data_IF_505059349159
#
_entry.id   IF_505059349159
#
_cell.length_a   1.000
_cell.length_b   1.000
_cell.length_c   1.000
_cell.angle_alpha   90.00
_cell.angle_beta   90.00
_cell.angle_gamma   90.00
#
_symmetry.space_group_name_H-M   'P 1'
#
loop_
_entity.id
_entity.type
_entity.pdbx_description
1 polymer ?
#
# COMPACT_ATOMS: atom_id res chain seq x y z
N UNK A 1 11.81 -16.95 -8.27
CA UNK A 1 11.67 -18.13 -7.42
C UNK A 1 11.36 -17.38 -5.79
N UNK A 2 10.48 -17.95 -5.44
CA UNK A 2 10.42 -17.50 -4.30
C UNK A 2 10.55 -18.62 -2.88
N UNK A 3 11.81 -18.15 -2.42
CA UNK A 3 12.42 -18.83 -1.23
C UNK A 3 11.53 -19.79 -0.10
N UNK A 4 10.48 -19.39 0.25
CA UNK A 4 9.03 -20.01 0.84
C UNK A 4 8.96 -21.52 -0.30
N UNK A 5 8.97 -21.37 -1.47
CA UNK A 5 8.37 -22.60 -1.89
C UNK A 5 9.74 -23.52 -1.86
N UNK A 6 10.68 -23.07 -1.67
CA UNK A 6 11.92 -23.62 -1.96
C UNK A 6 12.13 -24.49 -0.20
N UNK A 7 11.74 -23.81 0.58
CA UNK A 7 12.01 -24.48 2.24
C UNK A 7 10.48 -25.85 2.28
N UNK A 8 9.64 -25.55 1.46
CA UNK A 8 8.52 -26.38 1.85
C UNK A 8 8.88 -27.58 0.64
N UNK A 9 9.55 -27.75 -0.21
CA UNK A 9 9.76 -28.53 -1.32
C UNK A 9 11.01 -29.61 -0.19
N UNK A 10 12.04 -28.79 0.80
CA UNK A 10 12.78 -29.39 1.41
C UNK A 10 12.75 -30.00 3.03
N UNK A 11 11.23 -29.45 3.00
CA UNK A 11 10.69 -30.38 4.54
C UNK A 11 10.05 -31.64 3.50
N UNK A 12 9.73 -31.67 2.71
CA UNK A 12 8.63 -32.51 2.20
C UNK A 12 10.20 -34.04 1.85
N UNK A 13 11.12 -33.73 1.14
CA UNK A 13 12.07 -33.71 0.94
C UNK A 13 12.45 -35.08 2.07
N UNK A 14 12.47 -34.03 3.23
CA UNK A 14 13.14 -34.33 4.15
C UNK A 14 11.91 -35.38 5.59
N UNK A 15 10.74 -35.68 3.92
CA UNK A 15 9.50 -36.13 5.10
C UNK A 15 9.16 -35.73 6.82
N UNK A 16 9.24 -34.33 6.56
CA UNK A 16 8.42 -33.35 7.91
C UNK A 16 7.14 -33.37 7.56
N UNK A 17 7.15 -33.26 6.08
CA UNK A 17 5.22 -33.17 5.88
C UNK A 17 5.01 -34.08 4.53
N UNK A 18 3.69 -34.74 4.54
CA UNK A 18 3.10 -35.01 3.56
C UNK A 18 3.41 -34.75 2.15
N UNK A 19 2.91 -35.05 1.00
CA UNK A 19 2.57 -34.51 -0.51
C UNK A 19 1.20 -33.33 -0.10
N UNK A 20 0.22 -34.08 0.46
CA UNK A 20 -0.78 -33.49 0.39
C UNK A 20 -0.74 -32.21 1.20
N UNK A 21 0.09 -32.02 2.37
CA UNK A 21 0.01 -30.57 3.04
C UNK A 21 1.35 -29.79 2.45
N UNK A 22 2.33 -30.27 1.36
CA UNK A 22 2.95 -29.37 0.59
C UNK A 22 2.29 -28.69 -0.25
N UNK A 23 1.16 -29.63 -0.97
CA UNK A 23 0.57 -29.06 -2.22
C UNK A 23 -0.44 -27.96 -1.38
N UNK A 24 -1.21 -28.19 -0.51
CA UNK A 24 -1.49 -26.99 0.06
C UNK A 24 -0.82 -25.92 0.30
N UNK A 25 0.42 -25.97 1.46
CA UNK A 25 1.15 -24.13 1.31
C UNK A 25 1.55 -24.26 0.45
N UNK A 26 2.16 -24.85 -0.76
CA UNK A 26 2.11 -23.95 -2.10
C UNK A 26 1.15 -23.61 -2.55
N UNK A 27 -0.33 -24.27 -2.85
CA UNK A 27 -1.38 -23.64 -3.22
C UNK A 27 -1.97 -22.06 -2.41
N UNK A 28 -1.61 -22.50 -0.87
CA UNK A 28 -1.40 -20.91 0.11
C UNK A 28 -0.96 -20.03 -0.23
N UNK A 29 0.88 -20.74 -0.86
CA UNK A 29 1.61 -19.06 -1.06
C UNK A 29 1.19 -18.96 -2.25
N UNK A 30 0.52 -19.17 -2.91
CA UNK A 30 0.06 -19.16 -4.78
C UNK A 30 -1.64 -18.08 -4.77
N UNK A 31 -1.89 -18.09 -3.26
CA UNK A 31 -3.03 -17.72 -2.99
C UNK A 31 -3.21 -16.64 -2.82
N UNK A 32 -1.73 -16.59 -1.91
CA UNK A 32 -1.10 -15.25 -1.40
C UNK A 32 -0.49 -13.99 -1.97
N UNK A 33 -1.50 -13.22 -2.85
CA UNK A 33 -0.78 -12.00 -3.35
C UNK A 33 -0.10 -11.26 -2.61
N UNK A 34 0.71 -10.61 -2.82
CA UNK A 34 2.02 -10.05 -1.58
C UNK A 34 0.83 -9.11 -1.23
N UNK A 35 0.56 -9.15 -0.02
CA UNK A 35 -0.49 -8.42 1.67
C UNK A 35 -1.46 -7.59 0.96
N UNK A 36 -2.28 -8.10 0.06
CA UNK A 36 -3.59 -6.70 -0.17
C UNK A 36 -3.85 -6.79 0.82
N UNK A 37 -4.04 -5.55 2.04
CA UNK A 37 -4.78 -5.36 3.38
C UNK A 37 -5.99 -6.30 3.25
N UNK A 38 -6.45 -6.70 4.18
CA UNK A 38 -8.03 -7.54 4.18
C UNK A 38 -9.47 -6.69 3.69
N UNK A 39 -9.56 -6.89 2.72
CA UNK A 39 -11.09 -6.64 2.03
C UNK A 39 -11.65 -6.42 3.34
N UNK A 40 -11.98 -5.22 4.05
CA UNK A 40 -13.35 -5.41 5.06
C UNK A 40 -14.41 -4.98 3.99
N UNK A 41 -15.51 -5.67 4.86
CA UNK A 41 -16.77 -5.70 3.94
C UNK A 41 -17.42 -4.15 3.37
N UNK A 42 -17.22 -4.15 1.79
CA UNK A 42 -18.37 -3.33 1.19
C UNK A 42 -19.91 -2.74 1.47
N UNK A 43 -19.55 -1.31 2.09
CA UNK A 43 -20.71 -0.61 1.96
C UNK A 43 -20.89 0.72 2.80
N UNK A 44 -19.73 0.92 3.26
CA UNK A 44 -19.34 2.17 4.07
C UNK A 44 -18.48 2.90 3.49
N UNK A 45 -18.68 4.25 3.03
CA UNK A 45 -17.98 4.76 2.02
C UNK A 45 -16.77 5.40 2.78
N UNK A 46 -15.38 5.50 2.21
CA UNK A 46 -13.97 5.84 3.28
C UNK A 46 -14.08 6.61 4.00
N UNK A 47 -13.73 7.11 5.04
CA UNK A 47 -13.56 8.30 6.03
C UNK A 47 -12.65 8.62 5.57
N UNK A 48 -11.17 8.12 5.97
CA UNK A 48 -10.20 8.53 5.55
C UNK A 48 -8.91 8.40 4.39
N UNK A 49 -7.96 8.82 4.43
CA UNK A 49 -7.41 8.95 3.69
C UNK A 49 -5.43 8.60 4.15
N UNK A 50 -5.20 7.17 4.28
CA UNK A 50 -3.96 7.36 4.91
C UNK A 50 -2.80 7.41 4.09
N UNK A 51 -1.75 7.78 4.67
CA UNK A 51 -0.53 8.01 4.15
C UNK A 51 0.59 7.67 5.19
N UNK A 52 1.36 6.15 4.38
CA UNK A 52 2.29 6.13 5.47
C UNK A 52 3.36 5.94 5.12
N UNK A 53 4.35 6.97 5.31
CA UNK A 53 5.78 6.70 4.95
C UNK A 53 6.87 6.11 5.26
N UNK A 54 7.78 4.98 5.06
CA UNK A 54 8.99 4.56 6.29
C UNK A 54 10.23 4.70 5.48
N UNK A 55 10.91 5.56 6.05
CA UNK A 55 12.72 5.64 5.40
C UNK A 55 13.69 4.50 6.09
N UNK A 56 13.59 3.76 5.23
CA UNK A 56 14.99 2.52 5.90
C UNK A 56 15.95 3.10 5.50
N UNK A 57 16.70 4.27 6.33
CA UNK A 57 18.34 4.86 5.60
C UNK A 57 18.93 3.47 6.46
N UNK A 58 19.67 2.77 5.88
CA UNK A 58 20.87 2.10 6.27
C UNK A 58 21.94 1.78 7.05
N UNK A 59 21.55 2.73 8.06
CA UNK A 59 22.45 3.25 9.59
C UNK A 59 21.94 4.40 10.48
N UNK A 60 20.74 4.23 10.11
CA UNK A 60 19.64 5.64 10.91
C UNK A 60 18.33 5.74 11.85
N UNK A 61 18.10 5.91 12.65
CA UNK A 61 17.02 5.87 13.23
C UNK A 61 15.17 5.71 11.69
N UNK A 62 14.73 4.78 11.33
CA UNK A 62 14.27 4.94 10.10
C UNK A 62 13.23 5.96 10.69
N UNK A 63 13.25 7.12 9.53
CA UNK A 63 11.82 7.79 9.46
C UNK A 63 10.41 7.35 9.32
N UNK A 64 9.73 7.64 10.15
CA UNK A 64 8.24 6.88 9.77
C UNK A 64 7.20 8.28 9.85
N UNK A 65 6.55 8.63 8.84
CA UNK A 65 5.86 9.16 8.78
C UNK A 65 4.20 8.65 8.54
N UNK A 66 2.87 9.37 9.49
CA UNK A 66 1.63 7.95 9.41
C UNK A 66 0.72 9.28 9.70
N UNK A 67 -0.09 9.34 8.34
CA UNK A 67 -0.42 10.39 8.58
C UNK A 67 -2.34 9.83 8.18
N UNK A 68 -3.20 10.71 8.70
CA UNK A 68 -4.91 9.86 8.70
C UNK A 68 -5.44 11.58 8.03
N UNK A 69 -5.98 11.75 7.43
CA UNK A 69 -6.58 12.56 6.58
C UNK A 69 -8.22 12.21 6.29
N UNK A 70 -8.93 13.30 6.87
CA UNK A 70 -10.54 13.08 6.65
C UNK A 70 -10.82 13.20 5.47
N UNK A 71 -11.56 12.40 4.53
CA UNK A 71 -11.79 12.69 3.55
C UNK A 71 -13.13 14.52 3.37
N UNK A 72 -13.69 14.59 4.42
CA UNK A 72 -14.27 15.80 4.53
C UNK A 72 -13.99 16.82 4.85
N UNK A 73 -12.17 16.88 5.05
CA UNK A 73 -11.64 18.41 4.94
C UNK A 73 -11.24 18.38 3.36
N UNK A 74 -10.67 17.07 2.31
CA UNK A 74 -10.48 17.53 1.21
C UNK A 74 -11.87 17.60 0.55
N UNK A 75 -12.99 17.24 0.83
CA UNK A 75 -14.26 18.14 0.33
C UNK A 75 -14.76 19.38 0.42
N UNK A 76 -14.04 20.23 1.83
CA UNK A 76 -13.82 21.52 2.12
C UNK A 76 -12.99 22.21 1.71
N UNK A 77 -11.72 21.99 0.42
CA UNK A 77 -11.26 22.60 -0.11
C UNK A 77 -9.98 22.84 0.54
N UNK A 78 -9.48 21.67 1.70
CA UNK A 78 -8.18 21.67 2.18
C UNK A 78 -7.07 20.88 1.50
N UNK A 79 -6.09 21.60 1.56
CA UNK A 79 -4.97 21.17 0.27
C UNK A 79 -4.39 19.92 0.83
N UNK A 80 -4.25 18.57 0.13
CA UNK A 80 -3.42 17.32 0.76
C UNK A 80 -2.29 17.86 0.89
N UNK A 81 -1.65 18.86 0.41
CA UNK A 81 -0.42 19.55 0.57
C UNK A 81 0.33 19.85 1.95
N UNK A 82 -0.89 20.67 2.15
CA UNK A 82 -0.70 21.27 3.74
C UNK A 82 -0.64 20.47 4.69
N UNK A 83 -0.84 19.36 4.59
CA UNK A 83 -0.93 18.62 5.75
C UNK A 83 -0.02 17.01 5.61
N UNK A 84 0.38 17.04 4.70
CA UNK A 84 1.65 15.70 4.29
C UNK A 84 2.90 17.64 4.21
N UNK A 85 4.26 16.45 4.64
CA UNK A 85 5.38 17.34 4.47
C UNK A 85 6.02 17.57 3.10
N UNK A 86 6.53 18.48 2.52
CA UNK A 86 6.72 18.74 0.93
C UNK A 86 7.48 17.57 0.37
N UNK A 87 8.80 16.34 0.84
CA UNK A 87 9.68 16.06 0.82
C UNK A 87 8.88 14.74 0.71
N UNK A 88 7.86 14.16 1.26
CA UNK A 88 6.95 13.42 1.52
C UNK A 88 5.66 13.52 0.08
N UNK A 89 5.54 14.48 -0.37
CA UNK A 89 4.36 15.24 -1.58
C UNK A 89 4.98 14.70 -2.58
N UNK A 90 6.50 15.41 -2.69
CA UNK A 90 7.47 15.16 -3.92
C UNK A 90 7.52 13.58 -4.16
N UNK A 91 8.04 12.66 -3.69
CA UNK A 91 8.01 11.38 -2.97
C UNK A 91 6.56 10.55 -3.67
N UNK A 92 5.58 10.84 -3.13
CA UNK A 92 4.30 10.09 -3.76
C UNK A 92 3.91 10.54 -5.36
N UNK A 93 3.78 11.83 -5.72
CA UNK A 93 3.93 12.31 -7.56
C UNK A 93 5.26 11.77 -7.79
N UNK A 94 6.35 11.38 -7.58
CA UNK A 94 7.24 10.33 -8.39
C UNK A 94 6.65 8.70 -8.16
N UNK A 95 6.40 8.66 -7.44
CA UNK A 95 5.77 6.80 -7.19
C UNK A 95 4.17 6.72 -8.29
N UNK A 96 3.45 7.74 -7.68
CA UNK A 96 2.43 8.07 -8.61
C UNK A 96 2.62 7.52 -10.03
N UNK A 97 3.64 8.72 -10.24
CA UNK A 97 3.50 8.09 -11.83
C UNK A 97 4.66 7.38 -12.67
N UNK A 98 5.63 7.06 -11.55
CA UNK A 98 6.21 5.39 -11.96
C UNK A 98 5.10 4.36 -12.17
N UNK A 99 4.03 4.41 -11.30
CA UNK A 99 2.75 3.32 -11.44
C UNK A 99 1.73 3.70 -12.78
N UNK A 100 2.22 4.80 -13.74
CA UNK A 100 0.75 5.16 -14.36
C UNK A 100 -0.25 5.99 -13.70
N UNK A 101 -0.25 6.51 -12.51
CA UNK A 101 -1.05 7.30 -12.29
C UNK A 101 -1.21 8.53 -12.48
N UNK A 102 -2.18 9.43 -12.88
CA UNK A 102 -1.58 11.01 -13.69
C UNK A 102 -2.43 12.16 -12.29
N UNK A 103 -2.19 11.25 -11.57
CA UNK A 103 -2.83 12.13 -10.24
C UNK A 103 -2.35 13.23 -9.53
N UNK A 104 -1.89 14.67 -10.49
CA UNK A 104 -1.07 15.07 -8.49
C UNK A 104 -2.07 15.75 -7.52
N UNK A 105 -1.17 15.18 -6.35
CA UNK A 105 -1.98 15.58 -5.22
C UNK A 105 -2.17 17.22 -5.08
N UNK A 106 -0.54 17.93 -5.53
CA UNK A 106 -1.15 19.30 -5.49
C UNK A 106 -1.96 20.23 -6.57
N UNK A 107 -2.92 19.51 -7.06
CA UNK A 107 -3.36 20.01 -7.85
C UNK A 107 -5.15 19.55 -7.96
N UNK A 108 -5.03 18.61 -6.61
CA UNK A 108 -5.66 17.81 -6.10
C UNK A 108 -6.96 18.66 -6.15
N UNK A 109 -8.31 19.22 -6.76
CA UNK A 109 -9.43 19.73 -6.88
C UNK A 109 -10.23 19.12 -5.79
N UNK A 110 -11.62 19.64 -4.89
CA UNK A 110 -12.65 19.06 -4.76
C UNK A 110 -13.45 18.31 -5.91
N UNK A 111 -13.67 19.01 -6.58
CA UNK A 111 -14.49 18.70 -8.09
C UNK A 111 -13.60 17.37 -8.47
N UNK A 112 -12.71 16.63 -8.49
CA UNK A 112 -12.22 15.65 -8.76
C UNK A 112 -12.06 14.56 -7.75
N UNK A 113 -12.92 14.96 -6.25
CA UNK A 113 -12.37 14.02 -5.17
C UNK A 113 -13.72 12.71 -5.10
N UNK A 114 -14.46 13.41 -5.73
CA UNK A 114 -15.60 12.29 -5.55
C UNK A 114 -15.27 11.12 -6.57
N UNK A 115 -15.10 10.93 -7.65
CA UNK A 115 -14.33 10.42 -8.29
C UNK A 115 -13.25 9.66 -8.15
N UNK A 116 -11.83 10.66 -7.51
CA UNK A 116 -10.89 10.07 -7.14
C UNK A 116 -10.92 8.69 -5.91
N UNK A 117 -12.37 9.15 -4.90
CA UNK A 117 -13.03 8.77 -3.49
C UNK A 117 -13.35 7.18 -4.15
N UNK A 118 -14.46 7.32 -5.53
CA UNK A 118 -14.81 6.24 -5.91
C UNK A 118 -13.28 4.75 -6.64
N UNK A 119 -12.57 5.52 -7.55
CA UNK A 119 -11.41 5.73 -7.63
C UNK A 119 -10.37 4.64 -6.74
N UNK A 120 -10.30 5.38 -5.79
CA UNK A 120 -9.38 4.97 -4.64
C UNK A 120 -9.86 3.62 -3.82
N UNK A 121 -10.67 3.64 -3.92
CA UNK A 121 -11.88 2.40 -2.77
C UNK A 121 -11.11 0.78 -2.97
N UNK A 122 -10.51 0.42 -3.98
CA UNK A 122 -9.41 -0.23 -4.81
C UNK A 122 -8.04 0.13 -4.59
N UNK A 123 -7.34 1.41 -4.78
CA UNK A 123 -5.88 1.04 -4.91
C UNK A 123 -5.16 1.43 -3.24
N UNK A 124 -4.58 0.62 -3.09
CA UNK A 124 -3.07 0.37 -2.15
C UNK A 124 -1.99 0.65 -3.42
N UNK A 125 -1.87 1.68 -2.89
CA UNK A 125 -0.05 2.25 -3.72
C UNK A 125 0.72 1.61 -2.43
N UNK A 126 1.64 0.37 -2.59
CA UNK A 126 2.26 -0.14 -1.55
C UNK A 126 3.71 -0.10 -2.12
N UNK A 127 4.51 1.01 -2.81
CA UNK A 127 5.71 0.77 -2.56
C UNK A 127 6.63 0.32 -2.18
N UNK A 128 7.32 -0.49 -2.09
CA UNK A 128 8.98 -1.42 -1.62
C UNK A 128 10.03 -0.74 -2.12
N UNK A 129 10.79 0.12 -2.00
CA UNK A 129 12.08 0.04 -2.17
C UNK A 129 13.18 -0.64 -1.58
N UNK A 130 14.44 -0.34 -2.05
CA UNK A 130 15.81 -1.00 -1.32
C UNK A 130 15.44 -0.13 0.37
N UNK A 131 15.56 1.01 -0.11
CA UNK A 131 15.62 2.33 1.18
C UNK A 131 14.16 2.68 1.82
N UNK A 132 13.15 2.66 1.22
CA UNK A 132 12.41 2.85 1.22
C UNK A 132 10.50 2.78 1.36
N UNK A 133 9.56 2.69 1.96
CA UNK A 133 8.42 1.97 1.92
C UNK A 133 7.41 3.02 1.82
N UNK A 134 6.06 3.29 0.76
CA UNK A 134 5.42 4.39 0.59
C UNK A 134 4.24 3.57 0.97
N UNK A 135 2.60 3.77 1.37
CA UNK A 135 1.75 2.99 1.01
C UNK A 135 0.84 4.39 1.21
N UNK A 136 -0.18 4.30 0.29
CA UNK A 136 -1.45 5.04 0.39
C UNK A 136 -2.72 4.21 0.35
N UNK A 137 -3.91 4.27 1.03
CA UNK A 137 -4.71 3.63 0.88
C UNK A 137 -5.75 4.65 1.75
N UNK A 138 -7.83 4.18 1.51
CA UNK A 138 -8.70 4.76 2.06
C UNK A 138 -9.25 3.62 3.45
N UNK A 139 -9.53 4.27 3.64
CA UNK A 139 -10.45 3.21 5.17
C UNK A 139 -11.57 4.23 6.01
#
# INVERSE_FOLDING_TARGET
>A
MNEQRRRILEMLAEGKITADEAERLIDALERVPPQAPQRVERGAKPKYLRVVVTENAGGAEPGRVNIRIPLQLLRAGVRLTSLVPMWAVARLNAEFKRAGISVDLTELKPQHLEELIDQLDDLVVDVDQLDDKVQVYCE
#
